data_IF_305381056420
#
_entry.id   IF_305381056420
#
_cell.length_a   1.000
_cell.length_b   1.000
_cell.length_c   1.000
_cell.angle_alpha   90.00
_cell.angle_beta   90.00
_cell.angle_gamma   90.00
#
_symmetry.space_group_name_H-M   'P 1'
#
loop_
_entity.id
_entity.type
_entity.pdbx_description
1 polymer ?
#
# COMPACT_ATOMS: atom_id res chain seq x y z
N UNK A 1 63.57 8.25 -20.67
CA UNK A 1 62.16 7.86 -20.39
C UNK A 1 61.63 8.82 -20.03
N UNK A 2 60.04 8.84 -20.92
CA UNK A 2 59.50 9.76 -20.99
C UNK A 2 58.17 9.62 -19.44
N UNK A 3 57.94 11.06 -19.19
CA UNK A 3 56.91 11.64 -18.04
C UNK A 3 55.81 11.04 -18.40
N UNK A 4 55.25 10.24 -17.94
CA UNK A 4 53.28 10.20 -17.92
C UNK A 4 52.65 11.95 -17.23
N UNK A 5 52.83 12.33 -18.48
CA UNK A 5 51.73 13.79 -18.42
C UNK A 5 50.37 12.84 -18.67
N UNK A 6 49.65 13.18 -16.79
CA UNK A 6 48.99 13.21 -16.84
C UNK A 6 47.58 14.26 -17.85
N UNK A 7 47.08 13.90 -18.57
CA UNK A 7 45.99 14.25 -19.74
C UNK A 7 44.85 15.25 -18.75
N UNK A 8 45.18 16.58 -18.50
CA UNK A 8 44.11 17.22 -17.76
C UNK A 8 42.39 17.19 -18.50
N UNK A 9 41.78 16.54 -17.75
CA UNK A 9 40.28 15.99 -17.86
C UNK A 9 40.39 14.07 -17.50
N UNK A 10 41.39 13.61 -17.33
CA UNK A 10 41.31 12.15 -17.29
C UNK A 10 41.01 11.28 -15.95
N UNK A 11 41.19 12.88 -14.58
CA UNK A 11 40.82 12.44 -13.35
C UNK A 11 39.46 13.14 -12.81
N UNK A 12 38.73 14.13 -13.93
CA UNK A 12 37.44 14.68 -13.87
C UNK A 12 36.74 13.28 -14.27
N UNK A 13 36.86 12.55 -15.62
CA UNK A 13 36.23 11.60 -16.13
C UNK A 13 36.06 10.53 -15.59
N UNK A 14 37.13 10.43 -14.69
CA UNK A 14 37.30 9.36 -13.78
C UNK A 14 36.22 9.28 -12.93
N UNK A 15 36.41 10.50 -12.02
CA UNK A 15 35.64 11.30 -11.55
C UNK A 15 34.37 10.96 -11.46
N UNK A 16 33.30 11.64 -12.41
CA UNK A 16 32.41 11.32 -13.41
C UNK A 16 31.59 9.73 -13.29
N UNK A 17 32.67 9.21 -13.86
CA UNK A 17 32.46 7.62 -13.93
C UNK A 17 31.93 6.96 -12.62
N UNK A 18 32.74 6.76 -11.53
CA UNK A 18 32.58 6.78 -10.03
C UNK A 18 31.44 7.15 -9.58
N UNK A 19 31.29 8.49 -9.98
CA UNK A 19 29.99 8.82 -9.27
C UNK A 19 28.60 8.45 -10.02
N UNK A 20 28.62 7.74 -11.32
CA UNK A 20 27.56 7.34 -12.36
C UNK A 20 27.56 6.12 -11.91
N UNK A 21 28.61 5.28 -11.45
CA UNK A 21 28.46 3.93 -10.87
C UNK A 21 27.45 3.98 -9.80
N UNK A 22 27.81 4.34 -8.90
CA UNK A 22 27.38 4.55 -7.81
C UNK A 22 25.50 4.96 -7.98
N UNK A 23 25.59 5.94 -8.47
CA UNK A 23 24.27 5.99 -8.70
C UNK A 23 23.59 5.07 -9.74
N UNK A 24 23.99 4.18 -10.38
CA UNK A 24 23.09 2.79 -11.05
C UNK A 24 23.06 1.71 -9.43
N UNK A 25 24.30 1.72 -9.20
CA UNK A 25 24.44 0.55 -7.65
C UNK A 25 23.45 0.95 -7.03
N UNK A 26 22.63 2.30 -6.31
CA UNK A 26 21.58 2.58 -5.92
C UNK A 26 20.42 2.78 -6.43
N UNK A 27 20.57 2.86 -7.61
CA UNK A 27 19.31 2.70 -8.36
C UNK A 27 18.87 0.77 -8.69
N UNK A 28 19.97 0.23 -8.51
CA UNK A 28 19.68 -1.19 -8.82
C UNK A 28 19.62 -1.98 -6.85
N UNK A 29 19.81 -1.44 -6.40
CA UNK A 29 19.59 -1.69 -4.76
C UNK A 29 18.31 -1.61 -4.25
N UNK A 30 16.90 -1.24 -5.19
CA UNK A 30 15.74 -1.66 -4.75
C UNK A 30 15.16 -0.60 -3.66
N UNK A 31 15.47 0.40 -3.83
CA UNK A 31 15.34 1.30 -2.83
C UNK A 31 14.58 2.10 -4.30
N UNK A 32 13.09 2.11 -4.16
CA UNK A 32 12.42 3.12 -4.88
C UNK A 32 12.79 4.39 -4.92
N UNK A 33 13.83 5.12 -5.04
CA UNK A 33 13.14 6.81 -5.21
C UNK A 33 12.52 7.34 -5.13
N UNK A 34 11.76 7.16 -3.66
CA UNK A 34 11.17 7.88 -3.39
C UNK A 34 10.66 9.27 -3.77
N UNK A 35 10.67 10.21 -4.86
CA UNK A 35 10.65 10.76 -5.49
C UNK A 35 10.09 12.30 -3.76
N UNK A 36 10.87 12.65 -3.64
CA UNK A 36 10.50 13.41 -2.15
C UNK A 36 9.81 14.49 -2.11
N UNK A 37 9.37 15.28 -3.51
CA UNK A 37 8.18 15.64 -3.86
C UNK A 37 6.94 15.26 -4.13
N UNK A 38 6.89 14.24 -4.56
CA UNK A 38 5.97 13.09 -5.13
C UNK A 38 5.16 12.94 -3.81
N UNK A 39 5.41 12.08 -2.94
CA UNK A 39 5.48 12.24 -1.27
C UNK A 39 4.55 13.74 -0.77
N UNK A 40 5.12 15.08 -1.19
CA UNK A 40 4.60 16.22 -0.89
C UNK A 40 3.14 16.36 -1.22
N UNK A 41 3.56 15.97 -2.69
CA UNK A 41 2.15 16.50 -3.61
C UNK A 41 1.17 15.25 -2.69
N UNK A 42 1.12 14.16 -2.37
CA UNK A 42 0.15 13.41 -2.03
C UNK A 42 -0.45 13.55 -0.90
N UNK A 43 0.39 14.19 -0.27
CA UNK A 43 0.17 14.58 1.55
C UNK A 43 -0.50 16.00 1.23
N UNK A 44 -0.15 16.84 0.38
CA UNK A 44 -0.94 18.13 0.02
C UNK A 44 -2.01 17.93 -0.24
N UNK A 45 -2.37 17.18 -1.50
CA UNK A 45 -3.85 16.49 -2.16
C UNK A 45 -4.63 15.67 -0.40
N UNK A 46 -4.22 14.98 -0.21
CA UNK A 46 -4.94 13.91 0.88
C UNK A 46 -5.28 15.00 1.88
N UNK A 47 -4.20 16.04 2.42
CA UNK A 47 -4.80 16.81 3.69
C UNK A 47 -5.83 17.90 3.07
N UNK A 48 -5.52 18.30 2.06
CA UNK A 48 -7.10 19.45 1.33
C UNK A 48 -8.50 18.56 1.23
N UNK A 49 -8.31 17.37 0.81
CA UNK A 49 -9.59 16.54 1.03
C UNK A 49 -9.93 16.52 2.30
N UNK A 50 -9.06 15.65 3.52
CA UNK A 50 -9.34 15.38 4.57
C UNK A 50 -10.01 16.95 4.98
N UNK A 51 -9.39 17.82 4.86
CA UNK A 51 -9.59 19.36 5.63
C UNK A 51 -11.21 19.41 4.79
N UNK A 52 -11.49 19.26 4.15
CA UNK A 52 -12.95 19.56 3.25
C UNK A 52 -14.44 18.55 4.22
N UNK A 53 -13.89 17.50 4.79
CA UNK A 53 -15.11 16.75 5.97
C UNK A 53 -15.76 16.06 4.71
N UNK A 54 -15.29 16.18 3.33
CA UNK A 54 -16.07 15.11 2.55
C UNK A 54 -15.49 13.88 2.37
N UNK A 55 -15.89 12.64 2.99
CA UNK A 55 -15.54 11.71 3.11
C UNK A 55 -14.73 10.90 1.59
N UNK A 56 -16.00 10.99 0.70
CA UNK A 56 -15.93 10.84 -0.79
C UNK A 56 -14.74 11.25 -1.50
N UNK A 57 -14.33 12.40 -1.62
CA UNK A 57 -13.02 13.17 -1.35
C UNK A 57 -12.21 12.51 -1.19
N UNK A 58 -11.84 12.38 0.02
CA UNK A 58 -10.66 11.92 0.79
C UNK A 58 -10.43 10.36 -0.17
N UNK A 59 -11.34 9.27 -0.10
CA UNK A 59 -11.39 8.10 -0.24
C UNK A 59 -10.99 8.22 -1.58
N UNK A 60 -11.06 9.01 -2.82
CA UNK A 60 -10.81 9.19 -4.05
C UNK A 60 -9.21 9.58 -3.76
N UNK A 61 -9.18 10.60 -3.21
CA UNK A 61 -7.79 11.12 -3.10
C UNK A 61 -6.73 9.88 -2.60
N UNK A 62 -7.08 9.14 -1.37
CA UNK A 62 -6.39 7.69 -1.21
C UNK A 62 -6.70 6.65 -2.03
N UNK A 63 -7.32 6.48 -2.56
CA UNK A 63 -7.80 5.35 -3.85
C UNK A 63 -6.58 5.70 -4.48
N UNK A 64 -6.16 7.00 -5.20
CA UNK A 64 -5.25 7.67 -6.19
C UNK A 64 -3.94 7.05 -5.43
N UNK A 65 -3.64 7.56 -4.29
CA UNK A 65 -2.34 7.66 -3.66
C UNK A 65 -1.76 6.23 -3.29
N UNK A 66 -3.01 5.20 -3.12
CA UNK A 66 -2.22 3.36 -2.77
C UNK A 66 -2.70 2.77 -3.84
N UNK A 67 -3.12 3.41 -5.04
CA UNK A 67 -3.50 2.81 -6.63
C UNK A 67 -4.57 1.78 -6.34
N UNK A 68 -5.17 1.59 -5.10
CA UNK A 68 -6.56 0.48 -4.89
C UNK A 68 -7.96 1.02 -5.59
N UNK A 69 -8.86 0.15 -5.04
CA UNK A 69 -10.53 0.62 -5.66
C UNK A 69 -10.82 1.44 -4.34
N UNK A 70 -11.94 2.41 -5.47
CA UNK A 70 -12.71 3.14 -4.31
C UNK A 70 -13.41 2.16 -3.08
N UNK A 71 -13.55 1.19 -3.69
CA UNK A 71 -14.50 0.31 -2.56
C UNK A 71 -13.52 -0.12 -1.68
N UNK A 72 -11.91 -0.37 -1.49
CA UNK A 72 -11.26 -0.45 -0.77
C UNK A 72 -11.18 0.54 -0.02
N UNK A 73 -10.78 1.64 -0.51
CA UNK A 73 -10.68 3.06 0.06
C UNK A 73 -11.83 3.32 1.12
N UNK A 74 -13.15 2.64 0.62
CA UNK A 74 -14.35 3.30 1.38
C UNK A 74 -13.68 2.53 2.83
N UNK A 75 -13.53 0.95 2.35
CA UNK A 75 -13.72 0.12 3.50
C UNK A 75 -12.74 0.15 4.50
N UNK A 76 -11.15 0.79 4.03
CA UNK A 76 -10.67 1.22 4.81
C UNK A 76 -10.71 2.53 5.96
N UNK A 77 -11.67 3.23 5.74
CA UNK A 77 -11.90 5.06 5.97
C UNK A 77 -13.28 4.47 6.87
N UNK A 78 -13.98 3.56 6.22
CA UNK A 78 -16.07 3.30 6.59
C UNK A 78 -15.65 2.84 8.26
N UNK A 79 -14.54 2.34 8.88
CA UNK A 79 -14.46 1.52 10.11
C UNK A 79 -14.61 2.68 11.32
N UNK A 80 -14.87 2.58 12.19
CA UNK A 80 -14.71 3.57 13.40
C UNK A 80 -13.34 3.42 13.87
N UNK A 81 -12.35 2.59 13.22
CA UNK A 81 -11.52 2.31 13.89
C UNK A 81 -10.25 3.14 12.64
N UNK A 82 -9.29 3.84 12.89
CA UNK A 82 -8.39 4.59 12.18
C UNK A 82 -7.09 3.75 11.82
N UNK A 83 -7.02 2.64 12.28
CA UNK A 83 -6.18 1.16 12.20
C UNK A 83 -5.73 0.96 10.89
N UNK A 84 -7.02 0.99 9.91
CA UNK A 84 -6.64 0.72 8.57
C UNK A 84 -6.06 2.16 7.89
N UNK A 85 -6.32 3.18 8.38
CA UNK A 85 -5.71 4.13 7.67
C UNK A 85 -4.24 4.67 8.25
N UNK A 86 -4.09 3.89 9.25
CA UNK A 86 -2.41 4.07 9.88
C UNK A 86 -1.66 3.11 8.63
N UNK A 87 -2.34 2.27 8.49
CA UNK A 87 -1.13 1.19 7.49
C UNK A 87 -1.27 1.80 6.45
N UNK A 88 -2.21 2.86 5.63
CA UNK A 88 -2.02 3.09 4.42
C UNK A 88 -0.74 4.32 4.41
N UNK A 89 -1.67 5.29 6.12
CA UNK A 89 0.00 6.03 5.72
C UNK A 89 0.96 5.71 6.03
N UNK A 90 1.35 4.93 6.74
CA UNK A 90 2.63 4.08 7.25
C UNK A 90 3.39 3.84 5.39
N UNK A 91 2.24 3.16 4.68
CA UNK A 91 2.59 2.59 3.25
C UNK A 91 3.18 4.15 2.45
N UNK A 92 2.59 4.94 2.47
CA UNK A 92 3.15 6.16 1.63
C UNK A 92 3.66 6.77 2.16
N UNK A 93 4.78 6.34 2.76
CA UNK A 93 6.10 7.00 4.08
C UNK A 93 5.88 8.07 4.70
N UNK A 94 4.65 8.44 5.22
CA UNK A 94 4.68 9.99 5.33
C UNK A 94 4.86 9.78 7.47
N UNK A 95 5.80 10.88 8.06
CA UNK A 95 5.98 11.09 9.10
C UNK A 95 4.86 10.99 9.97
N UNK A 96 5.24 11.17 11.53
CA UNK A 96 4.19 11.26 12.30
C UNK A 96 3.32 12.41 12.37
N UNK A 97 3.92 13.34 12.12
CA UNK A 97 3.14 14.73 12.37
C UNK A 97 1.92 15.05 10.94
N UNK A 98 2.62 14.40 9.99
CA UNK A 98 1.70 14.39 8.38
C UNK A 98 0.93 13.64 8.34
N UNK A 99 0.76 12.27 9.07
CA UNK A 99 0.09 11.31 8.91
C UNK A 99 -1.10 11.37 10.44
N UNK A 100 -0.80 12.20 11.39
CA UNK A 100 -1.67 12.72 12.82
C UNK A 100 -2.63 13.81 12.30
N UNK A 101 -1.86 14.56 11.39
CA UNK A 101 -3.27 15.41 10.74
C UNK A 101 -4.24 15.17 10.06
N UNK A 102 -3.82 14.13 9.20
CA UNK A 102 -4.96 13.70 8.08
C UNK A 102 -6.02 12.87 9.09
N UNK A 103 -5.46 11.91 9.84
CA UNK A 103 -6.15 11.23 10.72
C UNK A 103 -6.77 11.86 11.38
N UNK A 104 -6.59 13.40 12.09
CA UNK A 104 -7.35 14.21 12.93
C UNK A 104 -8.27 14.79 12.51
N UNK A 105 -8.35 15.33 10.88
CA UNK A 105 -9.23 15.84 10.18
C UNK A 105 -10.11 14.56 9.49
N UNK A 106 -9.84 13.37 9.14
CA UNK A 106 -11.04 12.67 8.72
C UNK A 106 -11.55 11.87 10.58
N UNK A 107 -11.40 11.68 11.12
CA UNK A 107 -11.52 11.15 12.73
C UNK A 107 -11.44 12.14 13.81
N UNK A 108 -12.21 13.59 14.15
CA UNK A 108 -12.08 14.44 15.00
C UNK A 108 -12.21 13.75 16.09
N UNK A 109 -13.23 13.32 16.87
CA UNK A 109 -13.64 12.63 17.33
C UNK A 109 -13.11 11.38 18.76
N UNK A 110 -11.86 11.36 17.62
CA UNK A 110 -11.10 10.05 17.96
C UNK A 110 -9.77 11.00 18.91
N UNK A 111 -9.68 11.88 18.90
CA UNK A 111 -8.70 13.17 19.53
C UNK A 111 -9.26 14.15 20.64
N UNK A 112 -10.15 13.69 21.36
CA UNK A 112 -10.97 14.62 22.41
C UNK A 112 -9.84 15.19 23.60
N UNK A 113 -8.66 14.38 23.71
CA UNK A 113 -7.57 14.54 24.54
C UNK A 113 -6.27 14.28 24.33
N UNK A 114 -5.32 14.49 24.73
CA UNK A 114 -3.69 14.77 25.06
C UNK A 114 -3.15 13.10 24.48
N UNK A 115 -3.92 12.40 25.90
CA UNK A 115 -3.83 10.81 25.52
C UNK A 115 -4.41 10.02 24.18
N UNK A 116 -5.42 10.83 23.30
CA UNK A 116 -5.59 9.91 22.44
C UNK A 116 -4.13 10.48 21.59
N UNK A 117 -3.72 11.49 21.49
CA UNK A 117 -2.45 11.74 20.34
C UNK A 117 -0.98 11.00 20.80
N UNK A 118 -1.38 10.69 22.44
CA UNK A 118 0.17 9.97 22.57
C UNK A 118 -0.21 8.86 22.33
N UNK A 119 -1.19 8.20 22.09
CA UNK A 119 -1.85 6.51 22.12
C UNK A 119 -1.53 6.31 20.06
N UNK A 120 -2.00 7.65 19.81
CA UNK A 120 -2.27 7.56 18.15
C UNK A 120 -0.33 7.32 17.38
N UNK A 121 0.43 8.18 18.47
CA UNK A 121 2.05 7.97 17.84
C UNK A 121 2.51 6.90 18.28
N UNK A 122 2.50 6.27 19.83
CA UNK A 122 3.04 4.77 20.33
C UNK A 122 2.99 3.72 19.29
N UNK A 123 1.56 3.80 18.71
CA UNK A 123 0.63 3.32 17.83
C UNK A 123 1.49 3.48 16.31
N UNK A 124 1.77 4.32 15.87
CA UNK A 124 2.44 4.62 14.36
C UNK A 124 3.93 3.98 14.66
N UNK A 125 4.87 4.71 15.76
CA UNK A 125 6.01 4.34 15.95
C UNK A 125 5.97 2.53 15.60
N UNK A 126 5.55 2.04 16.57
CA UNK A 126 4.93 0.60 16.41
C UNK A 126 5.05 -0.43 14.88
N UNK A 127 4.13 0.80 14.16
CA UNK A 127 3.91 0.08 13.19
C UNK A 127 5.00 0.25 12.04
N UNK A 128 5.67 -1.23 11.56
CA UNK A 128 6.79 -1.06 10.48
C UNK A 128 6.63 -0.95 9.29
N UNK A 129 7.34 -0.15 8.38
CA UNK A 129 7.07 0.42 7.00
C UNK A 129 6.53 -1.06 6.07
N UNK A 130 7.25 -1.96 6.42
CA UNK A 130 7.22 -3.28 5.64
C UNK A 130 5.97 -4.58 5.91
N UNK A 131 5.45 -4.27 7.18
CA UNK A 131 4.06 -4.75 7.56
C UNK A 131 2.72 -3.81 6.93
N UNK A 132 3.05 -2.55 6.98
CA UNK A 132 2.31 -1.76 6.29
C UNK A 132 2.06 -1.90 4.81
N UNK A 133 3.65 -2.15 3.92
CA UNK A 133 3.77 -2.64 2.70
C UNK A 133 2.79 -3.72 2.07
N UNK A 134 2.83 -5.16 3.18
CA UNK A 134 2.16 -6.04 3.01
C UNK A 134 1.20 -6.28 3.32
N UNK A 135 0.44 -5.29 4.12
CA UNK A 135 -0.96 -4.70 3.54
C UNK A 135 -1.67 -4.20 2.83
N UNK A 136 -0.59 -3.41 2.33
CA UNK A 136 -0.89 -2.15 1.02
C UNK A 136 -1.31 -4.13 -0.48
N UNK A 137 -0.19 -4.68 -0.25
CA UNK A 137 -0.34 -5.44 -1.23
C UNK A 137 -1.46 -6.86 -1.25
N UNK A 138 -1.84 -6.69 -0.15
CA UNK A 138 -3.10 -7.31 0.36
C UNK A 138 -4.14 -6.66 -0.71
N UNK A 139 -4.30 -5.31 -0.20
CA UNK A 139 -5.61 -4.34 -1.06
C UNK A 139 -5.49 -4.10 -2.17
N UNK A 140 -4.10 -4.38 -2.65
CA UNK A 140 -4.16 -4.64 -4.34
C UNK A 140 -4.49 -5.39 -5.14
N UNK A 141 -3.99 -6.81 -4.07
CA UNK A 141 -4.47 -8.33 -4.82
C UNK A 141 -6.15 -8.60 -4.78
N UNK A 142 -6.46 -7.72 -3.98
CA UNK A 142 -8.31 -7.64 -4.24
C UNK A 142 -9.01 -6.85 -5.67
N UNK A 143 -7.99 -5.80 -5.87
CA UNK A 143 -8.30 -5.65 -6.96
C UNK A 143 -8.27 -6.05 -8.11
N UNK A 144 -7.39 -6.84 -8.19
CA UNK A 144 -6.64 -8.01 -9.29
C UNK A 144 -7.39 -9.29 -8.99
N UNK A 145 -7.68 -9.47 -8.28
CA UNK A 145 -8.75 -10.87 -7.93
C UNK A 145 -10.03 -10.07 -8.41
N UNK A 146 -10.25 -9.91 -9.87
CA UNK A 146 -11.99 -9.42 -10.34
C UNK A 146 -12.80 -10.76 -9.98
N UNK A 147 -13.94 -10.39 -10.12
CA UNK A 147 -15.42 -11.43 -9.74
C UNK A 147 -14.67 -12.70 -10.11
N UNK A 148 -14.47 -13.42 -9.23
CA UNK A 148 -14.11 -14.97 -9.43
C UNK A 148 -15.80 -15.58 -9.57
N UNK A 149 -16.32 -15.78 -11.31
CA UNK A 149 -17.49 -16.39 -11.97
C UNK A 149 -17.58 -17.22 -10.97
N UNK A 150 -18.61 -17.22 -9.55
CA UNK A 150 -19.00 -18.51 -8.98
C UNK A 150 -19.95 -19.32 -9.92
N UNK A 151 -19.21 -19.98 -10.83
CA UNK A 151 -20.17 -20.63 -12.09
C UNK A 151 -19.19 -21.83 -12.69
N UNK A 152 -18.44 -22.43 -11.76
CA UNK A 152 -17.64 -23.83 -12.15
C UNK A 152 -18.25 -24.92 -11.76
N UNK A 153 -18.97 -25.11 -10.61
CA UNK A 153 -19.23 -26.60 -9.98
C UNK A 153 -20.45 -26.63 -10.09
N UNK A 154 -21.47 -26.39 -10.87
CA UNK A 154 -22.89 -27.49 -11.08
C UNK A 154 -23.02 -27.78 -12.39
N UNK A 155 -21.92 -28.36 -13.15
CA UNK A 155 -22.86 -29.11 -14.15
C UNK A 155 -21.59 -31.14 -13.92
N UNK A 156 -22.49 -31.68 -13.67
CA UNK A 156 -21.70 -32.74 -14.20
C UNK A 156 -21.32 -33.89 -12.82
N UNK A 157 -22.81 -34.36 -12.39
CA UNK A 157 -22.01 -35.72 -11.29
C UNK A 157 -23.88 -36.31 -11.68
N UNK A 158 -23.98 -36.64 -12.62
CA UNK A 158 -25.24 -37.86 -13.08
C UNK A 158 -24.39 -38.90 -14.01
N UNK A 159 -23.89 -39.77 -13.73
CA UNK A 159 -23.47 -41.14 -14.58
C UNK A 159 -23.60 -42.11 -13.70
N UNK A 160 -23.92 -43.23 -13.57
CA UNK A 160 -23.90 -44.42 -13.42
C UNK A 160 -24.65 -44.91 -11.85
N UNK A 161 -25.68 -44.71 -11.48
CA UNK A 161 -26.38 -45.66 -10.26
C UNK A 161 -26.60 -47.42 -11.62
N UNK A 162 -25.65 -48.02 -11.42
CA UNK A 162 -25.68 -49.33 -12.15
C UNK A 162 -25.98 -50.03 -10.74
N UNK A 163 -27.24 -50.84 -11.35
CA UNK A 163 -27.71 -52.39 -10.62
C UNK A 163 -26.32 -52.42 -9.14
N UNK A 164 -27.20 -52.76 -8.43
CA UNK A 164 -28.16 -53.95 -7.32
C UNK A 164 -28.68 -53.87 -6.39
N UNK A 165 -29.49 -54.95 -6.49
CA UNK A 165 -29.61 -56.05 -5.03
C UNK A 165 -31.22 -56.53 -5.16
N UNK A 166 -31.33 -57.60 -4.66
CA UNK A 166 -31.96 -59.20 -4.99
C UNK A 166 -33.65 -59.16 -4.48
N UNK A 167 -33.90 -60.22 -5.03
CA UNK A 167 -35.02 -60.96 -4.99
C UNK A 167 -35.33 -61.33 -3.50
N UNK A 168 -37.03 -61.01 -3.00
CA UNK A 168 -37.82 -61.67 -2.00
C UNK A 168 -37.79 -63.03 -2.35
N UNK A 169 -37.65 -64.28 -1.49
CA UNK A 169 -38.25 -65.16 -1.06
C UNK A 169 -39.25 -65.42 -1.02
N UNK A 170 -40.34 -66.34 -1.09
CA UNK A 170 -41.55 -66.76 -0.62
C UNK A 170 -41.46 -67.44 0.49
N UNK A 171 -42.43 -67.27 0.93
CA UNK A 171 -42.94 -68.43 1.95
C UNK A 171 -44.46 -67.86 1.87
#
# INVERSE_FOLDING_TARGET
>A
SPDSQQVPGAAAENARRRLRSLMRADAESGGATVNPFAGAETYVKLRETALTGNAAFFQTALADALEIDFSTARALTANQNYTSLLAALRALDFGEERAFLITAAVYPAEFPHPQAIRIFLDRYRLLHRDAALDRLRGWKAIRNAGPISANADIRKADSDNAAARPKARHV
#
